data_IF_112743131580
#
_entry.id   IF_112743131580
#
_cell.length_a   1.000
_cell.length_b   1.000
_cell.length_c   1.000
_cell.angle_alpha   90.00
_cell.angle_beta   90.00
_cell.angle_gamma   90.00
#
_symmetry.space_group_name_H-M   'P 1'
#
loop_
_entity.id
_entity.type
_entity.pdbx_description
1 polymer ?
#
# COMPACT_ATOMS: atom_id res chain seq x y z
N UNK A 1 11.30 15.82 -23.69
CA UNK A 1 11.53 15.40 -22.51
C UNK A 1 12.67 14.51 -22.59
N UNK A 2 14.09 15.21 -21.97
CA UNK A 2 15.22 14.26 -22.00
C UNK A 2 15.19 12.79 -21.26
N UNK A 3 14.54 12.76 -20.53
CA UNK A 3 14.51 11.56 -19.60
C UNK A 3 13.85 10.29 -20.44
N UNK A 4 12.51 10.82 -20.91
CA UNK A 4 12.16 9.91 -22.04
C UNK A 4 12.53 9.43 -22.99
N UNK A 5 13.63 10.41 -23.66
CA UNK A 5 14.26 9.65 -24.50
C UNK A 5 16.00 8.66 -24.28
N UNK A 6 16.32 9.12 -22.58
CA UNK A 6 16.79 8.63 -22.12
C UNK A 6 16.43 7.07 -22.29
N UNK A 7 15.26 6.67 -21.69
CA UNK A 7 14.81 5.83 -20.86
C UNK A 7 13.96 4.90 -22.65
N UNK A 8 14.12 5.26 -23.69
CA UNK A 8 14.18 4.45 -24.62
C UNK A 8 15.73 4.00 -25.12
N UNK A 9 16.61 4.72 -25.49
CA UNK A 9 17.89 3.92 -25.14
C UNK A 9 17.96 2.93 -24.68
N UNK A 10 17.88 3.10 -23.36
CA UNK A 10 17.80 1.71 -22.52
C UNK A 10 16.91 0.63 -23.06
N UNK A 11 16.05 0.96 -23.36
CA UNK A 11 14.61 -0.15 -23.99
C UNK A 11 15.14 -0.85 -25.51
N UNK A 12 16.31 0.01 -26.10
CA UNK A 12 16.61 -0.42 -27.06
C UNK A 12 18.39 -0.93 -27.01
N UNK A 13 18.45 -1.03 -25.81
CA UNK A 13 19.74 -1.60 -25.98
C UNK A 13 20.13 -3.56 -25.52
N UNK A 14 20.65 -3.86 -26.46
CA UNK A 14 20.72 -5.14 -26.41
C UNK A 14 21.47 -5.15 -24.79
N UNK A 15 20.36 -6.53 -24.09
CA UNK A 15 21.01 -6.88 -23.03
C UNK A 15 21.13 -5.68 -21.53
N UNK A 16 20.44 -4.34 -21.98
CA UNK A 16 19.94 -3.52 -21.09
C UNK A 16 20.90 -2.60 -20.57
N UNK A 17 22.06 -3.02 -21.01
CA UNK A 17 23.63 -2.38 -20.82
C UNK A 17 23.24 -0.94 -21.63
N UNK A 18 23.68 0.47 -21.58
CA UNK A 18 23.85 1.30 -21.75
C UNK A 18 25.48 1.88 -21.44
N UNK A 19 25.70 2.20 -22.66
CA UNK A 19 27.20 2.92 -22.66
C UNK A 19 26.81 4.60 -22.53
N UNK A 20 27.15 5.56 -21.52
CA UNK A 20 27.29 6.87 -20.72
C UNK A 20 27.56 7.73 -21.65
N UNK A 21 28.68 7.27 -22.62
CA UNK A 21 29.22 8.11 -23.50
C UNK A 21 27.96 8.23 -25.29
N UNK A 22 28.02 7.22 -25.00
CA UNK A 22 27.12 7.02 -26.39
C UNK A 22 25.34 7.29 -26.32
N UNK A 23 25.16 7.57 -25.28
CA UNK A 23 23.67 8.11 -24.95
C UNK A 23 23.77 9.59 -24.59
N UNK A 24 25.19 10.23 -24.52
CA UNK A 24 25.05 11.43 -24.93
C UNK A 24 25.35 12.37 -25.84
N UNK A 25 26.02 11.75 -26.93
CA UNK A 25 26.33 11.43 -28.20
C UNK A 25 24.87 11.20 -28.76
N UNK A 26 23.96 10.53 -28.56
CA UNK A 26 23.12 10.50 -29.18
C UNK A 26 21.89 11.45 -28.49
N UNK A 27 21.55 11.62 -27.57
CA UNK A 27 20.77 12.49 -27.18
C UNK A 27 21.07 14.20 -27.04
N UNK A 28 22.55 14.51 -27.56
CA UNK A 28 23.19 15.63 -27.83
C UNK A 28 23.05 16.73 -26.51
N UNK A 29 23.57 16.02 -25.58
CA UNK A 29 23.59 16.69 -23.92
C UNK A 29 25.01 16.45 -23.61
N UNK A 30 25.75 17.47 -22.67
CA UNK A 30 26.73 16.94 -21.85
C UNK A 30 26.67 16.26 -20.71
N UNK A 31 27.40 15.26 -20.90
CA UNK A 31 27.62 14.01 -19.76
C UNK A 31 27.06 14.16 -18.38
N UNK A 32 27.08 15.94 -17.80
CA UNK A 32 26.54 16.04 -16.86
C UNK A 32 25.07 15.90 -16.62
N UNK A 33 23.88 16.06 -17.79
CA UNK A 33 22.99 15.73 -17.52
C UNK A 33 22.49 14.35 -17.87
N UNK A 34 23.72 13.53 -17.81
CA UNK A 34 23.31 12.10 -18.20
C UNK A 34 23.32 11.90 -16.49
N UNK A 35 23.96 12.57 -15.93
CA UNK A 35 24.19 12.54 -14.05
C UNK A 35 23.43 12.06 -13.56
N UNK A 36 22.41 13.38 -13.66
CA UNK A 36 20.96 14.14 -13.47
C UNK A 36 20.41 12.95 -13.22
N UNK A 37 20.24 12.18 -14.37
CA UNK A 37 19.24 11.20 -14.64
C UNK A 37 19.67 10.16 -13.69
N UNK A 38 21.24 9.70 -14.21
CA UNK A 38 21.30 8.24 -13.68
C UNK A 38 21.45 8.60 -12.09
N UNK A 39 21.59 9.98 -11.23
CA UNK A 39 21.63 9.59 -10.19
C UNK A 39 20.45 9.55 -9.36
N UNK A 40 19.26 10.07 -9.93
CA UNK A 40 18.00 9.51 -9.68
C UNK A 40 17.33 8.25 -9.76
N UNK A 41 18.25 7.56 -10.78
CA UNK A 41 17.54 6.29 -11.58
C UNK A 41 18.01 5.62 -10.42
N UNK A 42 19.49 5.47 -10.06
CA UNK A 42 20.83 4.55 -9.18
C UNK A 42 19.57 4.89 -7.55
N UNK A 43 19.34 6.45 -7.40
CA UNK A 43 18.40 6.31 -5.91
C UNK A 43 17.15 6.07 -5.74
N UNK A 44 16.54 5.50 -6.75
CA UNK A 44 15.38 4.83 -7.13
C UNK A 44 15.29 3.31 -7.28
N UNK A 45 16.97 2.66 -7.21
CA UNK A 45 16.92 0.97 -7.85
C UNK A 45 16.95 0.78 -9.26
N UNK A 46 16.55 1.46 -9.92
CA UNK A 46 16.23 0.89 -11.40
C UNK A 46 17.09 0.61 -12.13
N UNK A 47 18.56 1.03 -11.91
CA UNK A 47 19.77 1.01 -12.89
C UNK A 47 20.95 0.31 -11.70
N UNK A 48 21.66 -0.06 -12.28
CA UNK A 48 23.51 -0.28 -11.57
C UNK A 48 24.22 -0.18 -12.68
N UNK A 49 25.78 0.09 -11.70
CA UNK A 49 26.16 0.24 -12.09
C UNK A 49 27.25 -0.52 -12.71
N UNK A 50 27.32 -1.40 -14.24
CA UNK A 50 27.98 -2.44 -14.72
C UNK A 50 29.65 -2.40 -14.84
N UNK A 51 30.24 -1.50 -15.33
CA UNK A 51 31.37 -0.75 -16.14
C UNK A 51 31.73 0.66 -15.91
N UNK A 52 32.73 1.47 -15.54
CA UNK A 52 33.08 3.24 -15.97
C UNK A 52 32.46 3.00 -17.21
N UNK A 53 31.76 3.96 -17.04
CA UNK A 53 31.01 4.66 -18.28
C UNK A 53 29.29 3.75 -18.84
N UNK A 54 29.41 2.55 -18.15
CA UNK A 54 28.15 1.66 -18.15
C UNK A 54 27.44 1.43 -17.42
N UNK A 55 26.08 1.38 -17.40
CA UNK A 55 25.11 1.17 -16.22
C UNK A 55 24.35 -0.04 -17.26
N UNK A 56 23.73 -0.62 -16.75
CA UNK A 56 22.82 -1.71 -16.85
C UNK A 56 21.31 -1.70 -15.95
N UNK A 57 20.13 -1.61 -17.34
CA UNK A 57 18.95 -1.66 -16.81
C UNK A 57 18.75 -3.12 -15.40
N UNK A 58 18.25 -2.32 -14.13
CA UNK A 58 17.16 -3.39 -13.83
C UNK A 58 16.00 -3.80 -14.06
N UNK A 59 15.71 -4.57 -15.03
CA UNK A 59 14.41 -4.88 -15.52
C UNK A 59 13.84 -4.83 -13.73
N UNK A 60 12.81 -4.29 -13.62
CA UNK A 60 11.64 -4.44 -12.79
C UNK A 60 11.62 -5.87 -12.92
N UNK A 61 12.06 -6.78 -12.05
CA UNK A 61 12.69 -8.18 -12.39
C UNK A 61 11.13 -8.78 -13.42
N UNK A 62 11.97 -9.56 -14.13
CA UNK A 62 10.79 -10.88 -14.58
C UNK A 62 10.06 -11.62 -13.70
N UNK A 63 9.14 -11.76 -13.70
CA UNK A 63 8.53 -12.52 -12.17
C UNK A 63 8.88 -13.88 -12.55
N UNK A 64 10.12 -14.53 -11.97
CA UNK A 64 10.64 -15.70 -11.63
C UNK A 64 12.02 -15.38 -11.24
N UNK A 65 12.52 -14.33 -10.43
CA UNK A 65 14.03 -14.58 -9.96
C UNK A 65 13.19 -15.54 -7.89
N UNK A 66 13.95 -16.20 -7.36
CA UNK A 66 13.66 -16.63 -6.30
C UNK A 66 13.04 -15.85 -5.47
N UNK A 67 13.38 -14.70 -5.31
CA UNK A 67 13.36 -13.61 -4.58
C UNK A 67 11.99 -13.26 -4.48
N UNK A 68 11.67 -13.00 -5.65
CA UNK A 68 10.28 -12.61 -6.47
C UNK A 68 8.98 -13.65 -5.91
N UNK A 69 9.16 -14.71 -6.27
CA UNK A 69 8.51 -15.72 -5.61
C UNK A 69 7.75 -15.81 -4.37
N UNK A 70 8.96 -15.85 -3.54
CA UNK A 70 9.02 -15.28 -1.82
C UNK A 70 8.10 -14.01 -1.62
N UNK A 71 8.47 -13.01 -2.25
CA UNK A 71 7.42 -11.60 -2.24
C UNK A 71 6.20 -12.13 -2.55
N UNK A 72 5.59 -12.55 -3.54
CA UNK A 72 4.91 -12.94 -4.69
C UNK A 72 4.14 -13.61 -3.62
N UNK A 73 4.37 -14.70 -2.98
CA UNK A 73 3.37 -15.10 -2.04
C UNK A 73 3.27 -14.24 -0.89
N UNK A 74 4.27 -13.89 -0.34
CA UNK A 74 3.72 -13.08 0.83
C UNK A 74 3.10 -11.90 0.87
N UNK A 75 3.13 -11.06 -0.16
CA UNK A 75 1.74 -10.24 -1.37
C UNK A 75 0.23 -11.20 -1.47
N UNK A 76 0.18 -12.03 -2.13
CA UNK A 76 -1.00 -13.22 -2.16
C UNK A 76 -1.15 -13.18 -0.60
N UNK A 77 -0.48 -14.12 0.45
CA UNK A 77 -1.08 -13.97 1.68
C UNK A 77 -1.50 -12.73 2.40
N UNK A 78 -0.69 -11.51 2.37
CA UNK A 78 -1.06 -10.61 2.92
C UNK A 78 -2.38 -9.89 2.40
N UNK A 79 -2.83 -10.25 1.02
CA UNK A 79 -4.18 -9.99 0.27
C UNK A 79 -5.32 -10.62 1.03
N UNK A 80 -4.87 -12.07 1.16
CA UNK A 80 -5.87 -13.21 1.92
C UNK A 80 -6.25 -12.35 3.21
N UNK A 81 -4.93 -12.01 3.53
CA UNK A 81 -5.50 -11.52 5.50
C UNK A 81 -6.50 -10.36 5.53
N UNK A 82 -6.17 -9.01 4.56
CA UNK A 82 -6.83 -8.38 4.90
C UNK A 82 -8.18 -8.43 4.07
N UNK A 83 -8.34 -9.64 3.20
CA UNK A 83 -9.51 -9.58 3.03
C UNK A 83 -10.24 -10.44 3.80
N UNK A 84 -9.64 -11.32 4.80
CA UNK A 84 -10.45 -11.58 5.81
C UNK A 84 -10.91 -10.64 6.99
N UNK A 85 -10.02 -9.53 6.99
CA UNK A 85 -9.95 -8.57 8.07
C UNK A 85 -11.37 -7.41 7.47
N UNK A 86 -11.61 -7.73 6.25
CA UNK A 86 -12.52 -6.82 5.63
C UNK A 86 -14.14 -7.40 6.31
N UNK A 87 -13.78 -8.75 5.91
CA UNK A 87 -15.23 -9.37 5.60
C UNK A 87 -15.76 -9.64 7.75
N UNK A 88 -14.91 -9.88 8.90
CA UNK A 88 -14.78 -9.25 9.93
C UNK A 88 -15.41 -7.94 10.15
N UNK A 89 -14.58 -6.92 9.73
CA UNK A 89 -14.91 -5.41 10.12
C UNK A 89 -16.44 -5.36 9.50
N UNK A 90 -16.51 -5.85 8.40
CA UNK A 90 -18.30 -5.92 8.07
C UNK A 90 -19.36 -6.44 9.02
N UNK A 91 -18.54 -7.58 9.30
CA UNK A 91 -19.45 -8.63 10.22
C UNK A 91 -19.84 -7.69 11.62
N UNK A 92 -19.08 -6.79 12.16
CA UNK A 92 -19.12 -6.21 13.56
C UNK A 92 -19.83 -5.34 12.81
N UNK A 93 -19.30 -4.31 12.01
CA UNK A 93 -20.41 -3.44 11.71
C UNK A 93 -21.90 -3.59 11.56
N UNK A 94 -22.29 -4.61 11.11
CA UNK A 94 -23.51 -5.16 10.83
C UNK A 94 -24.25 -5.82 12.79
N UNK A 95 -23.21 -5.76 13.30
CA UNK A 95 -23.80 -6.51 14.42
C UNK A 95 -24.12 -4.90 15.37
N UNK A 96 -23.18 -4.01 15.20
CA UNK A 96 -23.40 -2.57 15.71
C UNK A 96 -24.58 -1.89 15.43
N UNK A 97 -24.85 -2.10 13.78
CA UNK A 97 -26.04 -1.49 13.48
C UNK A 97 -27.42 -2.21 14.11
N UNK A 98 -27.45 -3.64 13.80
CA UNK A 98 -28.47 -4.23 14.78
C UNK A 98 -28.94 -4.02 16.00
N UNK A 99 -27.52 -3.63 17.04
CA UNK A 99 -27.86 -3.82 18.84
C UNK A 99 -28.54 -2.35 18.46
N UNK A 100 -27.93 -1.14 17.89
CA UNK A 100 -28.03 0.34 17.42
C UNK A 100 -30.06 0.00 17.76
N UNK A 101 -29.92 -0.27 16.13
CA UNK A 101 -31.45 -0.68 15.95
C UNK A 101 -32.40 -1.12 16.72
N UNK A 102 -31.94 -1.81 17.62
CA UNK A 102 -33.03 -2.44 18.92
C UNK A 102 -33.00 -1.83 19.79
N UNK A 103 -31.55 -1.22 20.20
CA UNK A 103 -31.61 -0.10 21.43
C UNK A 103 -32.72 0.99 21.04
N UNK A 104 -32.55 1.41 19.94
CA UNK A 104 -33.64 2.35 19.43
C UNK A 104 -35.27 2.17 19.78
N UNK A 105 -35.53 1.23 18.64
CA UNK A 105 -36.56 0.70 18.54
C UNK A 105 -37.47 0.37 20.10
N UNK A 106 -36.33 0.18 21.04
CA UNK A 106 -37.31 -0.06 22.81
C UNK A 106 -36.68 1.10 23.13
N UNK A 107 -36.25 2.04 23.33
CA UNK A 107 -36.02 3.75 23.54
C UNK A 107 -36.92 4.67 23.23
N UNK A 108 -37.23 4.60 22.03
CA UNK A 108 -37.93 5.46 21.07
C UNK A 108 -39.44 5.35 21.11
N UNK A 109 -39.73 4.00 21.23
CA UNK A 109 -41.62 3.46 21.63
C UNK A 109 -41.86 4.26 22.78
N UNK A 110 -43.09 5.59 22.63
CA UNK A 110 -43.72 5.84 23.40
C UNK A 110 -44.58 5.11 24.33
N UNK A 111 -44.79 3.95 24.13
CA UNK A 111 -44.92 3.15 25.44
C UNK A 111 -43.71 2.59 26.04
N UNK A 112 -42.88 2.33 26.31
CA UNK A 112 -41.47 1.99 27.03
C UNK A 112 -41.40 3.49 27.68
N UNK A 113 -41.20 4.67 27.27
CA UNK A 113 -41.15 6.02 27.63
C UNK A 113 -41.67 5.86 29.31
N UNK A 114 -43.04 5.34 29.90
CA UNK A 114 -43.25 5.67 31.59
C UNK A 114 -42.71 4.62 32.12
N UNK A 115 -41.42 3.57 31.56
CA UNK A 115 -41.20 2.70 32.11
C UNK A 115 -39.20 2.86 32.47
N UNK A 116 -39.04 3.68 31.89
CA UNK A 116 -37.69 4.81 32.27
C UNK A 116 -37.58 5.72 33.54
N UNK A 117 -37.58 4.38 34.72
CA UNK A 117 -37.30 5.16 35.89
C UNK A 117 -36.50 4.08 36.81
N UNK A 118 -35.60 4.44 37.69
CA UNK A 118 -35.20 3.35 38.75
C UNK A 118 -36.14 4.01 40.22
N UNK A 119 -35.81 2.68 40.78
CA UNK A 119 -36.82 3.27 42.45
C UNK A 119 -35.68 3.35 43.55
N UNK A 120 -36.19 4.02 44.75
CA UNK A 120 -35.20 3.95 45.87
C UNK A 120 -34.20 2.51 46.02
N UNK A 121 -35.20 1.30 45.93
CA UNK A 121 -34.98 -0.03 46.56
C UNK A 121 -34.03 -0.26 45.55
N UNK A 122 -34.26 -0.03 44.16
CA UNK A 122 -33.45 -0.57 42.92
C UNK A 122 -32.06 0.00 43.08
N UNK A 123 -31.99 1.43 43.61
CA UNK A 123 -30.66 1.92 43.93
C UNK A 123 -29.64 1.59 44.93
N UNK A 124 -30.52 1.21 46.33
CA UNK A 124 -30.10 1.27 47.71
C UNK A 124 -29.76 -0.06 47.42
N UNK A 125 -29.77 -1.00 47.05
CA UNK A 125 -29.65 -2.66 47.04
C UNK A 125 -28.51 -2.46 45.98
N UNK A 126 -27.98 -1.88 45.39
CA UNK A 126 -26.87 -1.85 44.09
C UNK A 126 -25.21 -2.18 45.67
N UNK A 127 -24.20 -2.98 45.33
CA UNK A 127 -23.27 -3.66 45.88
C UNK A 127 -22.39 -2.25 46.24
N UNK A 128 -22.32 -1.22 45.54
CA UNK A 128 -21.55 -0.08 46.23
C UNK A 128 -22.18 0.53 47.44
N UNK A 129 -23.44 0.51 47.23
CA UNK A 129 -23.98 1.46 48.41
C UNK A 129 -24.29 0.36 49.75
N UNK A 130 -23.65 -0.63 50.03
CA UNK A 130 -23.94 -1.89 50.91
C UNK A 130 -22.84 -1.44 51.58
#
# INVERSE_FOLDING_TARGET
MLTKKFINLINKADDGVLDLNHAADMLQVQKRRIYDITNVLEGVGLIEKKSKNNIIWKPALPSGSPENEEDERALELLQGQMASLRDADASLDAHIHQMTSCIKAMTEAAANKPHFYVTDDDITNLPCFK
#
